data_IF_249880223787
#
_entry.id   IF_249880223787
#
_cell.length_a   1.000
_cell.length_b   1.000
_cell.length_c   1.000
_cell.angle_alpha   90.00
_cell.angle_beta   90.00
_cell.angle_gamma   90.00
#
_symmetry.space_group_name_H-M   'P 1'
#
loop_
_entity.id
_entity.type
_entity.pdbx_description
1 polymer ?
#
# COMPACT_ATOMS: atom_id res chain seq x y z
N UNK A 1 62.18 -52.65 -28.89
CA UNK A 1 61.33 -53.62 -28.80
C UNK A 1 59.72 -53.61 -28.19
N UNK A 2 58.84 -53.53 -28.23
CA UNK A 2 57.38 -53.22 -28.40
C UNK A 2 56.79 -53.49 -26.65
N UNK A 3 56.18 -52.55 -25.70
CA UNK A 3 54.88 -53.15 -25.17
C UNK A 3 54.48 -52.00 -24.39
N UNK A 4 53.29 -51.38 -25.25
CA UNK A 4 52.05 -51.29 -25.04
C UNK A 4 51.68 -50.19 -23.86
N UNK A 5 50.80 -49.32 -23.92
CA UNK A 5 50.87 -48.39 -23.06
C UNK A 5 49.41 -48.79 -21.73
N UNK A 6 49.45 -47.86 -20.33
CA UNK A 6 48.46 -48.44 -19.58
C UNK A 6 47.52 -47.10 -19.36
N UNK A 7 46.53 -47.46 -19.90
CA UNK A 7 45.59 -46.04 -19.60
C UNK A 7 44.86 -45.42 -18.29
N UNK A 8 45.11 -44.53 -18.78
CA UNK A 8 44.71 -43.42 -17.34
C UNK A 8 42.94 -43.34 -17.33
N UNK A 9 42.22 -44.04 -16.18
CA UNK A 9 40.99 -43.51 -15.88
C UNK A 9 40.69 -41.84 -16.16
N UNK A 10 39.57 -41.30 -17.08
CA UNK A 10 38.72 -40.29 -16.94
C UNK A 10 38.35 -40.35 -15.88
N UNK A 11 39.27 -38.77 -15.31
CA UNK A 11 38.05 -38.24 -13.77
C UNK A 11 37.16 -37.47 -14.34
N UNK A 12 36.17 -37.81 -14.01
CA UNK A 12 34.85 -37.00 -13.60
C UNK A 12 34.49 -36.02 -13.91
N UNK A 13 33.98 -35.46 -15.14
CA UNK A 13 33.58 -34.32 -15.20
C UNK A 13 32.26 -34.12 -14.05
N UNK A 14 32.57 -33.00 -12.82
CA UNK A 14 31.35 -32.70 -12.19
C UNK A 14 30.04 -32.13 -13.35
N UNK A 15 28.79 -32.67 -13.16
CA UNK A 15 28.26 -32.40 -13.70
C UNK A 15 27.28 -31.17 -12.72
N UNK A 16 27.88 -30.08 -12.84
CA UNK A 16 26.83 -28.73 -12.05
C UNK A 16 25.85 -28.80 -12.36
N UNK A 17 24.79 -29.58 -11.65
CA UNK A 17 23.23 -29.45 -11.70
C UNK A 17 22.94 -28.20 -11.20
N UNK A 18 22.76 -27.28 -12.44
CA UNK A 18 22.02 -26.50 -12.78
C UNK A 18 20.85 -26.16 -12.21
N UNK A 19 19.85 -26.20 -11.33
CA UNK A 19 18.91 -26.62 -10.68
C UNK A 19 18.33 -25.26 -11.08
N UNK A 20 17.34 -25.50 -12.11
CA UNK A 20 16.88 -24.21 -12.58
C UNK A 20 15.45 -24.52 -11.42
N UNK A 21 15.32 -23.43 -10.82
CA UNK A 21 13.99 -23.36 -10.07
C UNK A 21 12.86 -22.37 -10.96
N UNK A 22 12.09 -23.83 -11.46
CA UNK A 22 10.93 -23.41 -12.18
C UNK A 22 10.42 -22.50 -11.03
N UNK A 23 9.74 -21.21 -10.98
CA UNK A 23 8.64 -21.13 -10.56
C UNK A 23 7.45 -21.40 -10.97
N UNK A 24 7.25 -22.32 -10.36
CA UNK A 24 5.69 -23.14 -10.62
C UNK A 24 4.79 -21.46 -10.17
N UNK A 25 4.37 -20.97 -11.12
CA UNK A 25 3.58 -20.23 -11.01
C UNK A 25 2.55 -21.02 -11.24
N UNK A 26 1.54 -21.54 -10.09
CA UNK A 26 0.20 -22.09 -10.28
C UNK A 26 -0.44 -21.11 -10.66
N UNK A 27 -0.35 -20.71 -12.03
CA UNK A 27 -1.75 -20.52 -13.09
C UNK A 27 -2.90 -21.00 -12.72
N UNK A 28 -3.55 -20.79 -11.65
CA UNK A 28 -4.93 -21.21 -11.20
C UNK A 28 -5.80 -20.23 -12.42
N UNK A 29 -6.14 -21.88 -13.17
CA UNK A 29 -6.83 -21.27 -14.20
C UNK A 29 -8.42 -20.52 -13.85
N UNK A 30 -8.03 -19.07 -13.85
CA UNK A 30 -9.51 -17.64 -13.54
C UNK A 30 -10.57 -18.93 -14.14
N UNK A 31 -11.97 -18.78 -13.29
CA UNK A 31 -12.46 -19.71 -13.71
C UNK A 31 -13.37 -19.21 -14.94
N UNK A 32 -13.23 -19.92 -16.29
CA UNK A 32 -13.19 -19.15 -17.59
C UNK A 32 -14.83 -18.86 -18.12
N UNK A 33 -15.69 -19.14 -17.35
CA UNK A 33 -16.88 -18.66 -17.33
C UNK A 33 -17.62 -17.93 -16.15
N UNK A 34 -17.27 -16.85 -15.81
CA UNK A 34 -17.57 -16.26 -14.42
C UNK A 34 -18.75 -15.18 -15.31
N UNK A 35 -20.12 -15.78 -15.06
CA UNK A 35 -21.37 -14.91 -15.19
C UNK A 35 -21.27 -13.83 -14.20
N UNK A 36 -21.69 -12.32 -14.83
CA UNK A 36 -21.62 -11.61 -14.15
C UNK A 36 -23.07 -10.57 -13.80
N UNK A 37 -23.56 -10.62 -13.19
CA UNK A 37 -24.99 -9.44 -13.12
C UNK A 37 -24.63 -7.99 -12.98
N UNK A 38 -25.98 -7.22 -13.56
CA UNK A 38 -25.79 -5.55 -13.51
C UNK A 38 -25.39 -5.14 -11.95
N UNK A 39 -25.07 -3.99 -12.16
CA UNK A 39 -25.07 -3.52 -10.87
C UNK A 39 -25.82 -3.50 -10.10
N UNK A 40 -25.86 -3.66 -8.66
CA UNK A 40 -27.07 -3.78 -7.96
C UNK A 40 -26.81 -2.40 -6.26
N UNK A 41 -28.17 -2.36 -5.94
CA UNK A 41 -28.08 -0.95 -4.93
C UNK A 41 -28.24 -2.22 -3.38
N UNK A 42 -27.66 -2.62 -2.19
CA UNK A 42 -28.15 -3.00 -1.42
C UNK A 42 -28.87 -1.61 -0.18
N UNK A 43 -30.05 -2.14 -0.09
CA UNK A 43 -30.83 -1.16 0.94
C UNK A 43 -31.30 -1.33 2.47
N UNK A 44 -30.68 -2.97 2.52
CA UNK A 44 -31.01 -4.07 3.50
C UNK A 44 -29.69 -4.18 4.24
N UNK A 45 -29.80 -4.71 5.44
CA UNK A 45 -28.62 -5.16 5.92
C UNK A 45 -28.74 -6.85 5.50
N UNK A 46 -27.60 -7.68 5.88
CA UNK A 46 -27.63 -9.03 5.35
C UNK A 46 -25.78 -9.41 4.89
N UNK A 47 -26.37 -10.28 4.12
CA UNK A 47 -24.59 -11.50 3.77
C UNK A 47 -25.40 -11.30 2.16
N UNK A 48 -24.24 -10.88 1.37
CA UNK A 48 -24.27 -10.69 0.11
C UNK A 48 -23.43 -11.56 -0.88
N UNK A 49 -23.46 -12.12 -1.63
CA UNK A 49 -22.56 -13.19 -2.16
C UNK A 49 -22.97 -13.32 -3.59
N UNK A 50 -22.14 -12.75 -4.63
CA UNK A 50 -22.41 -12.85 -6.23
C UNK A 50 -21.66 -12.59 -7.14
N UNK A 51 -21.53 -12.13 -8.36
CA UNK A 51 -20.64 -11.55 -9.36
C UNK A 51 -21.42 -10.86 -9.64
N UNK A 52 -20.82 -9.32 -9.85
CA UNK A 52 -21.40 -7.74 -10.34
C UNK A 52 -20.46 -6.91 -11.03
N UNK A 53 -20.91 -6.57 -12.15
CA UNK A 53 -20.35 -5.90 -13.17
C UNK A 53 -21.18 -4.91 -13.17
N UNK A 54 -20.14 -3.64 -13.17
CA UNK A 54 -20.51 -1.95 -13.98
C UNK A 54 -19.74 -1.65 -14.93
N UNK A 55 -20.35 -1.36 -15.74
CA UNK A 55 -19.77 -1.17 -17.85
C UNK A 55 -19.62 0.32 -17.80
N UNK A 56 -20.75 1.16 -16.79
CA UNK A 56 -21.26 2.70 -16.75
C UNK A 56 -19.49 3.38 -15.68
N UNK A 57 -18.60 3.79 -16.17
CA UNK A 57 -17.69 4.67 -15.03
C UNK A 57 -18.48 5.34 -14.39
N UNK A 58 -19.49 5.94 -14.02
CA UNK A 58 -20.11 6.80 -13.31
C UNK A 58 -21.12 5.82 -12.17
N UNK A 59 -21.40 4.84 -12.21
CA UNK A 59 -22.11 3.87 -11.58
C UNK A 59 -21.53 2.45 -11.15
N UNK A 60 -21.30 2.54 -9.57
CA UNK A 60 -20.80 1.71 -8.76
C UNK A 60 -20.93 0.40 -9.54
N UNK A 61 -20.40 -0.69 -9.31
CA UNK A 61 -21.11 -2.20 -9.58
C UNK A 61 -21.81 -2.55 -7.82
N UNK A 62 -21.58 -2.19 -6.82
CA UNK A 62 -22.33 -2.42 -5.65
C UNK A 62 -22.39 -0.83 -5.00
N UNK A 63 -23.64 -0.50 -4.51
CA UNK A 63 -23.81 0.94 -3.71
C UNK A 63 -24.76 0.24 -2.53
N UNK A 64 -24.19 0.80 -1.71
CA UNK A 64 -24.24 0.49 -0.09
C UNK A 64 -25.61 1.55 0.25
N UNK A 65 -26.45 1.55 0.42
CA UNK A 65 -27.72 2.64 0.49
C UNK A 65 -28.17 2.44 2.08
N UNK A 66 -27.84 2.01 3.15
CA UNK A 66 -28.30 1.25 4.04
C UNK A 66 -27.29 1.47 5.17
N UNK A 67 -27.51 1.58 6.32
CA UNK A 67 -27.08 1.97 7.60
C UNK A 67 -27.40 1.00 8.39
N UNK A 68 -27.92 -0.44 8.22
CA UNK A 68 -28.08 -2.08 9.12
C UNK A 68 -26.54 -2.59 8.08
N UNK A 69 -26.42 -3.44 9.19
CA UNK A 69 -24.73 -4.12 9.14
C UNK A 69 -25.00 -5.20 7.62
N UNK A 70 -23.76 -4.72 6.32
CA UNK A 70 -24.05 -5.65 5.53
C UNK A 70 -22.90 -6.40 5.40
N UNK A 71 -22.90 -7.20 4.99
CA UNK A 71 -21.46 -8.06 4.62
C UNK A 71 -21.73 -8.81 3.15
N UNK A 72 -20.57 -8.54 2.79
CA UNK A 72 -20.00 -8.36 1.53
C UNK A 72 -19.27 -9.73 1.40
N UNK A 73 -19.39 -11.01 0.71
CA UNK A 73 -18.19 -11.98 0.90
C UNK A 73 -18.42 -13.09 -0.57
N UNK A 74 -16.99 -13.49 -0.75
CA UNK A 74 -16.95 -14.72 -1.59
C UNK A 74 -17.45 -14.19 -2.91
N UNK A 75 -17.27 -13.05 -3.15
CA UNK A 75 -17.61 -12.25 -4.62
C UNK A 75 -17.21 -11.87 -5.58
N UNK A 76 -17.24 -11.57 -6.99
CA UNK A 76 -16.29 -10.60 -7.99
C UNK A 76 -16.83 -9.52 -8.47
N UNK A 77 -16.12 -8.66 -8.09
CA UNK A 77 -16.61 -7.36 -8.69
C UNK A 77 -16.00 -6.78 -9.20
N UNK A 78 -16.51 -6.42 -10.31
CA UNK A 78 -15.39 -5.70 -12.03
C UNK A 78 -16.34 -3.89 -12.31
N UNK A 79 -15.55 -3.37 -12.41
CA UNK A 79 -16.14 -2.36 -12.84
C UNK A 79 -15.29 -0.99 -13.72
N UNK A 80 -15.92 0.16 -14.83
CA UNK A 80 -15.17 0.70 -15.17
C UNK A 80 -15.14 2.27 -14.08
N UNK A 81 -15.96 2.36 -13.09
CA UNK A 81 -16.20 2.94 -12.25
C UNK A 81 -16.05 2.40 -10.82
N UNK A 82 -16.14 3.28 -9.54
CA UNK A 82 -15.65 2.85 -8.18
C UNK A 82 -16.34 1.35 -8.26
N UNK A 83 -15.95 0.67 -7.36
CA UNK A 83 -16.60 -0.78 -7.33
C UNK A 83 -17.87 -0.80 -6.24
N UNK A 84 -17.28 -0.76 -4.87
CA UNK A 84 -17.88 -0.76 -3.66
C UNK A 84 -18.50 0.87 -3.47
N UNK A 85 -19.74 0.76 -2.90
CA UNK A 85 -19.59 2.35 -2.72
C UNK A 85 -20.90 2.64 -1.94
N UNK A 86 -20.70 3.86 -0.78
CA UNK A 86 -21.31 4.41 0.08
C UNK A 86 -21.14 5.38 0.50
N UNK A 87 -22.16 6.40 0.30
CA UNK A 87 -21.62 7.99 0.48
C UNK A 87 -22.87 8.49 1.29
N UNK A 88 -22.49 8.89 2.48
CA UNK A 88 -23.58 9.51 3.62
C UNK A 88 -24.94 8.73 3.81
N UNK A 89 -24.39 7.25 3.82
CA UNK A 89 -25.58 6.34 4.19
C UNK A 89 -25.70 6.14 5.60
N UNK A 90 -24.35 6.33 6.19
CA UNK A 90 -23.79 6.04 7.94
C UNK A 90 -23.30 4.44 7.61
N UNK A 91 -23.08 3.99 6.59
CA UNK A 91 -23.11 2.39 6.36
C UNK A 91 -22.02 1.65 7.50
N UNK A 92 -22.91 0.53 7.82
CA UNK A 92 -21.53 -0.34 8.69
C UNK A 92 -21.34 -1.59 7.56
N UNK A 93 -19.95 -1.97 6.93
CA UNK A 93 -19.53 -2.69 5.80
C UNK A 93 -18.63 -3.77 6.24
N UNK A 94 -19.49 -5.02 6.02
CA UNK A 94 -17.51 -5.70 5.99
C UNK A 94 -17.78 -6.35 4.52
N UNK A 95 -16.29 -6.37 4.20
CA UNK A 95 -16.10 -7.16 3.17
C UNK A 95 -15.10 -8.23 3.17
N UNK A 96 -15.32 -9.36 2.54
CA UNK A 96 -14.22 -10.30 3.09
C UNK A 96 -14.42 -11.74 1.70
N UNK A 97 -12.87 -12.22 1.57
CA UNK A 97 -12.79 -12.66 0.31
C UNK A 97 -13.40 -12.72 -1.08
N UNK A 98 -13.23 -11.51 -1.09
CA UNK A 98 -13.86 -10.77 -2.27
C UNK A 98 -13.14 -10.27 -3.21
N UNK A 99 -12.90 -10.66 -4.39
CA UNK A 99 -12.23 -10.47 -5.85
C UNK A 99 -12.94 -8.62 -6.49
N UNK A 100 -11.87 -7.82 -6.48
CA UNK A 100 -12.05 -6.59 -7.34
C UNK A 100 -11.00 -6.12 -8.04
N UNK A 101 -12.08 -6.33 -9.20
CA UNK A 101 -10.64 -5.56 -10.67
C UNK A 101 -11.33 -4.56 -11.19
N UNK A 102 -10.23 -3.40 -11.63
CA UNK A 102 -11.13 -2.58 -12.41
C UNK A 102 -11.10 -2.16 -13.35
N UNK A 103 -11.57 -2.01 -14.73
CA UNK A 103 -11.81 -2.15 -15.91
C UNK A 103 -11.12 -0.84 -16.12
N UNK A 104 -10.76 -0.32 -17.40
CA UNK A 104 -10.28 0.94 -18.13
C UNK A 104 -11.78 1.71 -17.93
N UNK A 105 -11.61 3.10 -18.01
CA UNK A 105 -13.33 3.76 -17.84
C UNK A 105 -13.70 3.94 -18.85
N UNK A 106 -12.65 3.97 -20.13
CA UNK A 106 -13.12 4.27 -21.46
C UNK A 106 -13.37 5.06 -22.08
N UNK A 107 -13.08 6.34 -21.56
CA UNK A 107 -12.91 7.49 -21.70
C UNK A 107 -12.06 8.78 -22.41
N UNK A 108 -12.22 9.60 -22.87
CA UNK A 108 -11.05 10.29 -23.66
C UNK A 108 -10.57 10.95 -22.10
N UNK A 109 -9.20 11.57 -22.52
CA UNK A 109 -8.05 11.93 -21.82
C UNK A 109 -8.80 13.36 -21.27
N UNK A 110 -10.06 14.17 -22.35
CA UNK A 110 -10.26 15.05 -21.47
C UNK A 110 -11.22 14.83 -20.41
N UNK A 111 -11.60 14.00 -20.13
CA UNK A 111 -12.51 13.48 -18.90
C UNK A 111 -11.77 13.41 -17.47
N UNK A 112 -10.67 12.89 -17.51
CA UNK A 112 -9.28 13.21 -16.36
C UNK A 112 -9.98 11.59 -15.31
N UNK A 113 -10.59 10.86 -15.91
CA UNK A 113 -11.25 9.80 -14.86
C UNK A 113 -9.80 8.56 -15.16
N UNK A 114 -9.27 8.37 -13.47
CA UNK A 114 -8.63 6.79 -13.06
C UNK A 114 -9.55 6.07 -12.81
N UNK A 115 -9.26 4.48 -12.77
CA UNK A 115 -10.10 3.54 -12.51
C UNK A 115 -10.93 3.63 -11.20
N UNK A 116 -11.87 2.77 -11.31
CA UNK A 116 -12.72 2.80 -9.79
C UNK A 116 -11.33 2.75 -8.47
N UNK A 117 -12.12 2.96 -7.17
CA UNK A 117 -11.76 2.48 -6.57
C UNK A 117 -12.43 1.27 -5.84
N UNK A 118 -11.49 0.37 -5.00
CA UNK A 118 -12.30 -0.89 -4.67
C UNK A 118 -13.47 -0.40 -3.68
N UNK A 119 -12.97 0.62 -2.58
CA UNK A 119 -14.24 0.72 -1.59
C UNK A 119 -13.86 2.32 -1.69
N UNK A 120 -14.89 3.39 -1.83
CA UNK A 120 -15.38 4.04 -1.62
C UNK A 120 -16.47 4.50 -0.06
N UNK A 121 -16.05 5.13 1.22
CA UNK A 121 -17.09 5.14 2.06
C UNK A 121 -16.82 6.63 2.50
N UNK A 122 -18.01 7.62 2.22
CA UNK A 122 -17.74 8.85 2.69
C UNK A 122 -18.98 8.96 4.10
N UNK A 123 -18.19 9.50 5.25
CA UNK A 123 -19.85 9.39 6.13
C UNK A 123 -20.47 8.61 6.24
N UNK A 124 -19.62 7.36 7.26
CA UNK A 124 -19.82 6.06 7.57
C UNK A 124 -19.48 5.38 8.79
N UNK A 125 -20.19 4.64 9.35
CA UNK A 125 -20.38 4.24 10.68
C UNK A 125 -18.67 2.71 10.90
N UNK A 126 -18.57 2.35 10.19
CA UNK A 126 -17.64 0.92 10.34
C UNK A 126 -17.45 0.13 8.80
N UNK A 127 -16.00 -0.30 8.61
CA UNK A 127 -15.25 -0.88 7.66
C UNK A 127 -14.92 -1.84 7.82
N UNK A 128 -14.53 -3.36 8.10
CA UNK A 128 -13.87 -4.08 7.88
C UNK A 128 -13.10 -4.57 6.38
N UNK A 129 -12.70 -4.82 5.78
CA UNK A 129 -12.50 -5.16 4.51
C UNK A 129 -10.99 -6.12 5.08
N UNK A 130 -11.27 -7.53 4.48
CA UNK A 130 -10.39 -8.54 5.13
C UNK A 130 -10.24 -9.66 3.98
N UNK A 131 -8.72 -10.05 3.72
CA UNK A 131 -8.72 -11.61 2.53
C UNK A 131 -9.53 -10.98 1.16
N UNK A 132 -9.53 -9.63 1.17
CA UNK A 132 -9.53 -9.82 -0.33
C UNK A 132 -8.46 -9.34 -1.58
N UNK A 133 -8.97 -9.46 -2.55
CA UNK A 133 -7.98 -9.61 -3.93
C UNK A 133 -8.54 -7.80 -4.96
N UNK A 134 -7.45 -7.31 -4.75
CA UNK A 134 -7.67 -6.02 -5.42
C UNK A 134 -6.48 -5.50 -6.70
N UNK A 135 -6.97 -5.50 -8.20
CA UNK A 135 -6.49 -5.43 -9.31
C UNK A 135 -6.99 -4.25 -10.00
N UNK A 136 -5.34 -3.31 -10.11
CA UNK A 136 -5.75 -2.12 -10.96
C UNK A 136 -6.58 -1.20 -10.45
N UNK A 137 -7.04 -1.57 -9.32
CA UNK A 137 -8.01 -0.42 -8.63
C UNK A 137 -7.37 0.80 -8.16
N UNK A 138 -7.81 1.64 -8.21
CA UNK A 138 -7.41 2.92 -7.14
C UNK A 138 -7.72 2.82 -5.81
N UNK A 139 -7.88 1.63 -4.80
CA UNK A 139 -7.45 1.01 -3.85
C UNK A 139 -8.78 1.82 -3.12
N UNK A 140 -8.50 2.12 -1.58
CA UNK A 140 -9.69 2.79 -0.76
C UNK A 140 -9.47 3.45 -0.46
N UNK A 141 -10.75 4.33 -0.28
CA UNK A 141 -10.86 5.88 0.40
C UNK A 141 -12.04 5.93 1.52
N UNK A 142 -11.46 6.61 2.99
CA UNK A 142 -12.63 6.38 3.52
C UNK A 142 -12.33 7.54 4.28
N UNK A 143 -13.56 8.52 4.25
CA UNK A 143 -14.00 9.86 4.64
C UNK A 143 -14.63 9.92 5.65
N UNK A 144 -14.69 11.43 6.80
CA UNK A 144 -14.87 11.52 7.60
C UNK A 144 -16.12 10.32 8.48
N UNK A 145 -15.09 9.16 9.14
CA UNK A 145 -15.53 8.65 10.24
C UNK A 145 -17.04 8.82 11.36
N UNK A 146 -18.09 8.32 11.37
CA UNK A 146 -18.96 8.98 12.35
C UNK A 146 -19.64 7.81 12.67
N UNK A 147 -18.81 6.93 13.00
CA UNK A 147 -18.82 5.35 13.96
C UNK A 147 -18.91 5.84 15.36
N UNK A 148 -19.42 4.41 16.39
CA UNK A 148 -19.48 4.38 17.88
C UNK A 148 -18.07 3.34 17.98
N UNK A 149 -16.93 4.21 18.77
CA UNK A 149 -16.67 3.16 19.54
C UNK A 149 -16.53 1.60 20.39
N UNK A 150 -18.02 2.23 21.61
CA UNK A 150 -18.50 1.38 22.42
C UNK A 150 -18.77 -0.18 21.47
N UNK A 151 -19.72 0.46 20.25
CA UNK A 151 -19.99 -0.20 19.62
C UNK A 151 -19.23 -1.18 18.79
N UNK A 152 -17.54 -1.36 19.03
CA UNK A 152 -16.80 -1.88 18.31
C UNK A 152 -16.68 -0.99 16.74
N UNK A 153 -17.33 -0.07 16.20
CA UNK A 153 -17.50 0.54 15.21
C UNK A 153 -15.88 0.82 14.81
N UNK A 154 -15.47 0.50 14.09
CA UNK A 154 -14.17 1.08 13.55
C UNK A 154 -13.64 0.60 11.99
N UNK A 155 -12.42 0.93 11.72
CA UNK A 155 -11.48 0.59 9.95
C UNK A 155 -10.58 0.00 10.24
N UNK A 156 -10.74 -1.67 9.85
CA UNK A 156 -10.00 -2.31 9.74
C UNK A 156 -9.51 -2.76 8.30
N UNK A 157 -8.52 -2.84 7.70
CA UNK A 157 -8.17 -3.38 6.35
C UNK A 157 -7.01 -4.36 6.45
N UNK A 158 -7.11 -5.13 6.51
CA UNK A 158 -6.56 -6.60 7.05
C UNK A 158 -6.06 -7.88 5.90
N UNK A 159 -4.93 -8.29 5.70
CA UNK A 159 -5.13 -9.11 4.95
C UNK A 159 -5.09 -9.08 3.36
N UNK A 160 -5.24 -8.13 3.36
CA UNK A 160 -5.60 -8.01 1.42
C UNK A 160 -4.54 -8.18 0.76
N UNK A 161 -4.56 -8.46 -0.72
CA UNK A 161 -3.63 -8.29 -1.95
C UNK A 161 -4.21 -7.54 -2.52
N UNK A 162 -3.25 -6.79 -2.82
CA UNK A 162 -2.80 -5.91 -3.92
C UNK A 162 -2.22 -5.71 -5.16
N UNK A 163 -2.59 -5.49 -6.55
CA UNK A 163 -1.59 -5.60 -7.76
C UNK A 163 -1.70 -4.24 -8.27
N UNK A 164 -1.45 -3.08 -8.44
CA UNK A 164 -1.41 -2.65 -9.30
C UNK A 164 -1.99 -1.28 -9.13
N UNK A 165 -1.85 -0.47 -8.01
CA UNK A 165 -2.83 0.11 -7.25
C UNK A 165 -2.94 1.82 -8.47
N UNK A 166 -3.76 1.83 -8.90
CA UNK A 166 -3.63 2.70 -10.85
C UNK A 166 -5.01 4.07 -10.20
N UNK A 167 -3.64 5.17 -10.55
CA UNK A 167 -4.06 6.28 -11.06
C UNK A 167 -4.52 7.32 -12.18
N UNK A 168 -4.01 6.47 -13.31
CA UNK A 168 -3.36 6.83 -14.08
C UNK A 168 -4.73 7.21 -15.33
N UNK A 169 -5.07 8.75 -15.70
CA UNK A 169 -6.47 8.66 -16.41
C UNK A 169 -6.27 7.59 -17.89
N UNK A 170 -8.12 7.66 -18.08
CA UNK A 170 -8.24 7.01 -19.19
C UNK A 170 -7.97 7.53 -20.75
N UNK A 171 -7.23 7.51 -21.51
CA UNK A 171 -6.98 7.98 -22.84
C UNK A 171 -7.86 7.55 -23.81
N UNK A 172 -9.40 6.67 -23.49
CA UNK A 172 -9.73 5.76 -24.39
C UNK A 172 -9.71 4.75 -24.36
N UNK A 173 -10.52 3.36 -25.35
CA UNK A 173 -10.30 1.73 -25.36
C UNK A 173 -9.03 1.31 -24.63
N UNK A 174 -9.27 0.97 -23.65
CA UNK A 174 -8.14 0.61 -23.09
C UNK A 174 -6.62 0.95 -22.88
N UNK A 175 -6.76 2.22 -22.88
CA UNK A 175 -5.69 2.85 -23.30
C UNK A 175 -5.32 3.46 -21.76
N UNK A 176 -4.37 4.08 -21.19
CA UNK A 176 -3.86 4.50 -20.44
C UNK A 176 -2.96 5.91 -19.97
N UNK A 177 -3.11 6.83 -20.07
CA UNK A 177 -2.57 8.34 -19.99
C UNK A 177 -1.24 7.93 -19.16
N UNK A 178 -0.32 8.53 -20.14
CA UNK A 178 0.77 9.07 -19.92
C UNK A 178 1.39 9.85 -19.14
N UNK A 179 0.67 10.58 -18.47
CA UNK A 179 0.85 12.15 -17.85
C UNK A 179 -0.01 12.49 -17.22
N UNK A 180 -1.12 12.65 -17.17
CA UNK A 180 -2.16 12.42 -16.67
C UNK A 180 -2.55 11.64 -15.62
N UNK A 181 -2.73 11.64 -14.10
CA UNK A 181 -3.40 11.18 -13.58
C UNK A 181 -4.14 12.13 -12.60
N UNK A 182 -4.81 10.96 -11.58
CA UNK A 182 -5.78 11.07 -10.25
C UNK A 182 -4.15 10.61 -8.97
N UNK A 183 -4.59 11.53 -8.02
CA UNK A 183 -3.63 10.86 -6.61
C UNK A 183 -4.51 9.84 -5.85
N UNK A 184 -4.08 8.43 -5.61
CA UNK A 184 -4.71 7.86 -5.40
C UNK A 184 -3.83 6.86 -4.29
N UNK A 185 -4.17 5.83 -3.31
CA UNK A 185 -3.29 5.42 -2.45
C UNK A 185 -4.36 4.06 -2.48
N UNK A 186 -3.35 3.05 -1.94
CA UNK A 186 -4.10 1.38 -1.91
C UNK A 186 -5.01 1.80 -0.25
N UNK A 187 -5.00 2.68 0.64
CA UNK A 187 -5.51 2.66 1.96
C UNK A 187 -5.62 4.40 1.68
N UNK A 188 -6.47 5.42 1.91
CA UNK A 188 -6.69 6.87 1.98
C UNK A 188 -7.60 6.48 3.48
N UNK A 189 -6.87 7.57 4.49
CA UNK A 189 -8.18 8.02 5.43
C UNK A 189 -7.75 9.35 5.26
N UNK A 190 -8.87 9.88 5.47
CA UNK A 190 -9.51 11.28 5.33
C UNK A 190 -10.17 11.78 6.13
N UNK A 191 -9.30 13.07 6.98
CA UNK A 191 -10.16 13.64 7.85
C UNK A 191 -11.10 12.83 8.93
N UNK A 192 -10.46 11.39 8.97
CA UNK A 192 -11.09 11.04 10.42
C UNK A 192 -10.54 11.10 11.63
N UNK A 193 -11.40 11.64 12.41
CA UNK A 193 -11.17 11.55 13.42
C UNK A 193 -11.16 10.77 14.64
N UNK A 194 -10.58 10.88 16.00
CA UNK A 194 -10.78 10.28 17.32
C UNK A 194 -11.83 8.41 16.98
N UNK A 195 -11.23 7.57 16.09
CA UNK A 195 -11.24 6.65 15.99
C UNK A 195 -10.59 5.98 16.94
N UNK A 196 -11.00 4.68 17.00
CA UNK A 196 -10.74 3.64 18.10
C UNK A 196 -10.05 2.07 17.50
N UNK A 197 -9.54 1.39 17.70
CA UNK A 197 -9.22 0.19 17.12
C UNK A 197 -8.95 0.57 15.49
N UNK A 198 -8.45 0.93 15.14
CA UNK A 198 -8.41 1.42 13.92
C UNK A 198 -6.67 0.45 13.45
N UNK A 199 -7.29 -0.23 12.17
CA UNK A 199 -6.00 -1.21 12.02
C UNK A 199 -5.55 -1.39 10.68
N UNK A 200 -4.61 -1.14 10.29
CA UNK A 200 -4.02 -1.81 8.55
C UNK A 200 -2.83 -2.54 8.37
N UNK A 201 -3.50 -3.52 8.54
CA UNK A 201 -2.15 -5.08 8.91
C UNK A 201 -2.43 -6.17 7.76
N UNK A 202 -0.93 -6.72 7.81
CA UNK A 202 -0.58 -8.24 7.00
C UNK A 202 -0.91 -7.79 5.27
N UNK A 203 -1.30 -6.40 5.35
CA UNK A 203 -1.55 -5.97 3.30
C UNK A 203 -0.29 -6.66 2.94
N UNK A 204 -0.59 -7.21 1.37
CA UNK A 204 0.42 -7.70 0.32
C UNK A 204 -0.09 -6.05 -0.64
N UNK A 205 0.98 -5.49 -0.94
CA UNK A 205 1.04 -4.18 -2.10
C UNK A 205 1.76 -4.07 -3.02
N UNK A 206 1.71 -4.69 -3.99
CA UNK A 206 2.86 -4.39 -5.03
C UNK A 206 2.43 -3.86 -6.44
N UNK A 207 3.08 -2.28 -6.55
CA UNK A 207 2.98 -2.20 -7.73
C UNK A 207 3.90 -2.19 -8.68
N UNK A 208 3.45 -2.81 -9.83
CA UNK A 208 4.97 -2.70 -10.76
C UNK A 208 5.10 -1.50 -11.38
N UNK A 209 6.52 -1.34 -11.85
CA UNK A 209 6.96 -0.18 -12.34
C UNK A 209 6.35 0.18 -14.16
N UNK A 210 5.23 0.74 -14.55
CA UNK A 210 5.18 1.38 -15.80
C UNK A 210 3.60 0.80 -15.71
N UNK A 211 2.92 -0.35 -14.62
CA UNK A 211 1.95 -0.89 -15.06
C UNK A 211 0.63 -0.26 -14.11
N UNK A 212 1.27 1.44 -12.69
CA UNK A 212 0.27 1.47 -12.26
C UNK A 212 0.66 3.10 -11.73
N UNK A 213 -0.04 3.92 -11.59
CA UNK A 213 0.79 5.18 -10.69
C UNK A 213 -0.77 5.92 -9.83
N UNK A 214 0.07 4.68 -8.49
CA UNK A 214 -0.28 5.38 -7.24
C UNK A 214 0.39 6.62 -6.43
N UNK A 215 -0.13 7.76 -5.43
CA UNK A 215 0.72 8.42 -4.99
C UNK A 215 1.52 7.93 -3.59
N UNK A 216 0.84 8.15 -2.66
CA UNK A 216 1.18 6.95 -1.35
C UNK A 216 -0.03 6.14 -1.37
N UNK A 217 1.12 4.90 -0.81
CA UNK A 217 0.38 3.29 -0.79
C UNK A 217 -0.95 3.29 0.43
N UNK A 218 0.26 3.98 1.59
CA UNK A 218 -1.01 4.47 2.46
C UNK A 218 -0.74 6.09 3.34
N UNK A 219 -2.16 6.41 3.45
CA UNK A 219 -1.67 8.30 3.61
C UNK A 219 -3.05 8.50 4.56
N UNK A 220 -3.07 9.16 6.02
CA UNK A 220 -3.66 9.21 6.87
C UNK A 220 -3.74 10.68 7.16
N UNK A 221 -3.78 11.31 5.47
CA UNK A 221 -4.63 12.42 5.54
C UNK A 221 -5.07 13.33 6.44
N UNK A 222 -5.02 14.53 7.49
CA UNK A 222 -5.83 14.52 8.19
C UNK A 222 -6.62 14.01 9.83
N UNK A 223 -5.73 12.60 9.54
CA UNK A 223 -6.43 11.52 10.55
C UNK A 223 -5.93 11.66 11.57
N UNK A 224 -6.98 10.44 13.06
CA UNK A 224 -6.19 10.53 14.09
C UNK A 224 -6.66 9.58 15.06
N UNK A 225 -6.43 9.03 15.27
CA UNK A 225 -6.80 8.23 17.05
C UNK A 225 -6.74 9.23 18.08
N UNK A 226 -6.73 8.28 19.57
CA UNK A 226 -6.71 8.91 20.41
C UNK A 226 -5.75 8.08 21.01
N UNK A 227 -5.03 8.82 22.08
CA UNK A 227 -3.80 8.61 23.06
C UNK A 227 -4.01 7.00 23.76
N UNK A 228 -5.51 6.95 24.05
CA UNK A 228 -5.34 5.28 24.28
C UNK A 228 -5.90 4.32 22.94
N UNK A 229 -5.62 4.60 22.04
CA UNK A 229 -6.33 4.41 20.57
C UNK A 229 -6.11 4.86 19.60
N UNK A 230 -4.32 3.98 19.48
CA UNK A 230 -3.54 4.83 17.94
C UNK A 230 -4.01 4.11 16.91
N UNK A 231 -3.76 4.57 15.84
CA UNK A 231 -4.20 4.22 14.48
C UNK A 231 -2.55 3.56 14.53
N UNK A 232 -3.15 1.59 14.13
CA UNK A 232 -2.30 1.56 13.87
C UNK A 232 -2.04 0.34 12.28
N UNK A 233 -0.94 0.63 12.05
CA UNK A 233 -0.53 0.07 10.14
C UNK A 233 0.63 -0.90 10.56
N UNK A 234 0.24 -1.95 10.75
CA UNK A 234 1.70 -3.06 11.01
C UNK A 234 1.34 -4.35 9.95
N UNK A 235 3.15 -4.31 9.64
CA UNK A 235 3.46 -6.09 9.50
C UNK A 235 2.99 -5.90 8.14
N UNK A 236 2.52 -4.99 7.24
CA UNK A 236 2.52 -5.12 6.12
C UNK A 236 3.83 -4.91 4.73
N UNK A 237 3.64 -5.62 3.74
CA UNK A 237 4.48 -5.52 2.67
C UNK A 237 3.99 -4.51 1.49
N UNK A 238 4.86 -3.53 1.11
CA UNK A 238 4.81 -2.83 -0.25
C UNK A 238 5.82 -2.96 -1.18
N UNK A 239 5.49 -3.25 -1.92
CA UNK A 239 6.51 -2.91 -2.97
C UNK A 239 6.30 -1.63 -3.95
N UNK A 240 6.93 -0.88 -4.17
CA UNK A 240 6.59 0.03 -5.59
C UNK A 240 5.81 1.18 -5.09
N UNK A 241 6.06 2.13 -5.23
CA UNK A 241 5.20 3.22 -5.85
C UNK A 241 6.16 4.29 -6.63
N UNK A 242 5.53 4.32 -7.75
CA UNK A 242 6.48 4.75 -9.11
C UNK A 242 5.35 5.68 -9.97
N UNK A 243 5.68 6.50 -10.43
CA UNK A 243 5.30 7.61 -11.52
C UNK A 243 5.21 6.73 -12.97
N UNK A 244 4.32 7.22 -14.22
CA UNK A 244 4.51 6.60 -15.16
C UNK A 244 5.87 6.29 -15.86
N UNK A 245 6.44 7.10 -15.89
CA UNK A 245 7.96 6.75 -16.36
C UNK A 245 9.22 6.68 -15.37
N UNK A 246 9.55 5.62 -14.83
CA UNK A 246 10.39 5.60 -13.52
C UNK A 246 11.57 5.85 -13.55
N UNK A 247 12.29 5.58 -14.85
CA UNK A 247 13.37 6.08 -15.05
C UNK A 247 13.64 7.71 -15.59
N UNK A 248 12.74 8.10 -15.69
CA UNK A 248 12.68 9.83 -16.12
C UNK A 248 11.79 10.62 -15.30
N UNK A 249 10.72 10.37 -14.76
CA UNK A 249 9.58 11.41 -14.27
C UNK A 249 10.01 11.47 -12.96
N UNK A 250 9.94 12.78 -12.57
CA UNK A 250 9.62 13.47 -11.05
C UNK A 250 8.50 12.89 -10.54
N UNK A 251 8.54 12.70 -8.89
CA UNK A 251 7.06 11.92 -8.51
C UNK A 251 7.67 12.35 -7.10
N UNK A 252 6.61 12.38 -6.44
CA UNK A 252 5.87 12.92 -4.65
C UNK A 252 5.59 11.72 -3.78
N UNK A 253 4.93 10.71 -4.55
CA UNK A 253 4.53 9.69 -3.98
C UNK A 253 5.35 8.74 -3.26
N UNK A 254 5.18 7.89 -2.69
CA UNK A 254 5.72 6.70 -1.75
C UNK A 254 5.11 5.41 -0.66
N UNK A 255 5.67 5.02 0.09
CA UNK A 255 5.37 3.91 0.87
C UNK A 255 3.98 4.37 2.18
N UNK A 256 4.61 4.59 2.78
CA UNK A 256 3.50 5.36 3.78
C UNK A 256 3.86 6.78 4.26
N UNK A 257 2.55 7.88 3.77
CA UNK A 257 2.70 9.05 4.71
C UNK A 257 1.69 9.18 5.98
N UNK A 258 2.21 8.68 7.13
CA UNK A 258 1.65 8.63 8.48
C UNK A 258 1.27 10.10 9.16
N UNK A 259 1.51 11.63 8.42
CA UNK A 259 0.88 12.44 8.60
C UNK A 259 1.26 13.53 7.70
N UNK A 260 -0.20 14.14 7.81
CA UNK A 260 -0.48 14.99 6.52
C UNK A 260 -1.77 15.55 6.24
N UNK A 261 -1.78 16.82 5.50
CA UNK A 261 -3.07 17.53 5.62
C UNK A 261 -2.84 18.86 7.40
N UNK A 262 -1.91 19.23 7.39
CA UNK A 262 -1.20 20.04 8.33
C UNK A 262 -2.77 20.64 8.88
N UNK A 263 -2.76 21.27 9.91
CA UNK A 263 -3.24 21.97 10.69
C UNK A 263 -3.20 23.33 11.48
N UNK A 264 -3.95 24.70 11.41
CA UNK A 264 -3.51 25.56 12.70
C UNK A 264 -4.00 25.45 14.05
N UNK A 265 -4.96 24.37 14.08
CA UNK A 265 -5.40 23.82 15.39
C UNK A 265 -5.19 22.62 15.82
N UNK A 266 -5.62 22.39 16.91
CA UNK A 266 -5.09 21.22 17.36
C UNK A 266 -5.92 19.72 17.19
N UNK A 267 -7.17 20.54 17.41
CA UNK A 267 -8.36 19.52 16.72
C UNK A 267 -8.51 18.98 15.04
N UNK A 268 -8.56 20.19 14.37
CA UNK A 268 -7.88 19.54 13.23
C UNK A 268 -6.57 18.51 12.83
N UNK A 269 -5.44 18.52 13.34
CA UNK A 269 -3.92 18.14 13.32
C UNK A 269 -4.43 17.02 12.97
N UNK A 270 -3.89 15.76 12.03
CA UNK A 270 -4.28 14.46 12.48
C UNK A 270 -2.93 13.87 13.43
N UNK A 271 -3.10 12.78 14.28
CA UNK A 271 -1.99 12.53 14.85
C UNK A 271 -2.52 11.16 16.09
N UNK A 272 -1.84 10.64 17.00
CA UNK A 272 -2.10 9.34 17.58
C UNK A 272 -1.76 8.16 16.49
N UNK A 273 -0.80 7.63 15.94
CA UNK A 273 -0.48 6.78 14.77
C UNK A 273 0.67 5.74 15.10
N UNK A 274 0.23 4.91 14.93
CA UNK A 274 1.64 4.33 14.96
C UNK A 274 1.67 3.49 13.91
N UNK A 275 3.18 3.03 13.77
CA UNK A 275 3.41 2.55 11.98
C UNK A 275 4.70 1.13 13.22
N UNK A 276 4.67 0.01 12.57
CA UNK A 276 5.53 -0.55 13.05
C UNK A 276 5.92 -1.82 12.50
N UNK A 277 6.98 -2.95 12.08
CA UNK A 277 7.18 -3.96 11.60
C UNK A 277 6.30 -3.97 10.05
N UNK A 278 6.21 -2.82 9.46
CA UNK A 278 6.17 -3.02 7.51
C UNK A 278 7.70 -3.48 6.98
N UNK A 279 7.61 -3.30 6.03
CA UNK A 279 8.93 -3.94 4.76
C UNK A 279 8.05 -3.05 3.87
N UNK A 280 9.08 -1.93 3.16
CA UNK A 280 8.78 -0.90 2.34
C UNK A 280 9.83 -0.95 0.93
N UNK A 281 9.30 -1.73 0.09
CA UNK A 281 10.36 -2.08 -0.80
C UNK A 281 10.61 -1.10 -2.28
N UNK A 282 11.44 -0.52 -2.44
CA UNK A 282 11.30 0.36 -3.87
C UNK A 282 10.61 0.58 -4.25
N UNK A 283 10.08 1.38 -3.43
CA UNK A 283 9.18 3.11 -3.68
C UNK A 283 10.00 4.02 -4.16
N UNK A 284 9.73 4.85 -4.69
CA UNK A 284 10.26 5.95 -5.51
C UNK A 284 10.76 7.41 -4.64
N UNK A 285 10.03 7.74 -4.69
CA UNK A 285 10.27 9.63 -3.42
C UNK A 285 10.64 8.82 -2.37
N UNK A 286 10.00 8.04 -1.47
CA UNK A 286 10.60 8.34 0.17
C UNK A 286 10.05 6.71 0.10
N UNK A 287 9.82 6.17 1.36
CA UNK A 287 9.46 4.67 2.31
C UNK A 287 8.63 5.00 3.25
N UNK A 288 8.82 5.48 4.18
CA UNK A 288 7.77 6.47 5.02
C UNK A 288 8.09 7.66 5.69
N UNK A 289 6.99 8.72 5.78
CA UNK A 289 7.24 10.00 6.20
C UNK A 289 5.87 10.44 7.44
N UNK A 290 6.40 11.37 8.15
CA UNK A 290 5.42 11.98 8.74
C UNK A 290 5.53 13.62 8.29
N UNK A 291 5.10 14.36 7.73
CA UNK A 291 5.05 15.67 7.21
C UNK A 291 4.26 16.74 8.18
N UNK A 292 3.06 16.35 8.70
CA UNK A 292 2.55 16.56 9.46
C UNK A 292 2.05 16.09 10.81
N UNK A 293 0.88 17.24 11.54
CA UNK A 293 0.54 16.09 13.09
C UNK A 293 1.03 16.19 14.06
N UNK A 294 0.68 15.18 14.99
CA UNK A 294 1.67 14.98 16.21
C UNK A 294 1.37 13.67 16.95
N UNK A 295 2.42 13.29 17.83
CA UNK A 295 2.06 12.02 18.47
C UNK A 295 2.26 10.44 17.73
N UNK A 296 2.52 10.86 16.72
CA UNK A 296 2.98 9.89 15.54
C UNK A 296 4.18 9.49 15.83
N UNK A 297 4.50 7.60 16.04
CA UNK A 297 5.62 6.84 16.01
C UNK A 297 5.65 5.83 15.34
N UNK A 298 6.82 5.92 14.83
CA UNK A 298 7.01 4.65 13.56
C UNK A 298 8.71 4.06 13.61
N UNK A 299 8.63 2.79 14.24
CA UNK A 299 9.38 1.41 14.84
C UNK A 299 9.48 0.37 14.36
N UNK A 300 10.88 0.04 13.88
CA UNK A 300 10.56 -1.54 13.49
C UNK A 300 10.71 -1.97 12.16
N UNK A 301 10.24 -0.65 11.39
CA UNK A 301 10.01 -0.77 9.99
C UNK A 301 11.47 -1.83 9.42
N UNK A 302 11.69 -1.97 8.10
CA UNK A 302 12.29 -2.36 7.03
C UNK A 302 11.92 -1.34 5.83
N UNK A 303 12.79 -0.43 5.70
CA UNK A 303 12.99 0.70 4.33
C UNK A 303 13.72 -0.03 3.13
N UNK A 304 13.85 -0.85 2.54
CA UNK A 304 14.92 -1.24 1.73
C UNK A 304 14.84 -0.46 0.18
N UNK A 305 15.31 0.02 0.03
CA UNK A 305 15.11 0.41 -1.91
C UNK A 305 17.06 0.80 -2.48
N UNK A 306 16.91 0.45 -3.08
CA UNK A 306 17.94 0.07 -4.34
C UNK A 306 18.28 1.19 -5.68
N UNK A 307 17.04 2.10 -4.99
CA UNK A 307 17.06 2.54 -6.46
C UNK A 307 16.82 1.68 -7.87
N UNK A 308 17.03 1.34 -8.53
CA UNK A 308 16.84 0.69 -9.33
C UNK A 308 15.61 -0.23 -9.68
N UNK A 309 15.18 -0.35 -10.88
CA UNK A 309 13.80 -1.23 -11.66
C UNK A 309 14.32 -2.55 -11.62
N UNK A 310 13.64 -3.38 -11.84
CA UNK A 310 13.68 -4.84 -12.08
C UNK A 310 14.77 -5.17 -13.23
N UNK A 311 15.49 -4.61 -13.86
CA UNK A 311 15.53 -4.29 -15.73
C UNK A 311 17.18 -3.50 -15.43
N UNK A 312 17.50 -3.57 -14.17
CA UNK A 312 18.52 -2.30 -14.12
C UNK A 312 18.65 -0.77 -14.21
N UNK A 313 17.30 -0.16 -14.73
CA UNK A 313 17.20 1.03 -14.86
C UNK A 313 17.13 1.76 -13.19
N UNK A 314 18.31 3.07 -13.59
CA UNK A 314 17.89 3.71 -12.25
C UNK A 314 16.43 4.31 -12.35
N UNK A 315 16.21 4.88 -11.02
CA UNK A 315 14.76 5.11 -10.32
C UNK A 315 15.04 7.05 -11.04
N UNK A 316 14.41 7.81 -11.19
CA UNK A 316 14.66 9.14 -11.26
C UNK A 316 14.69 9.91 -9.63
N UNK A 317 12.72 9.45 -9.54
CA UNK A 317 12.84 10.31 -8.40
C UNK A 317 13.31 9.59 -7.23
N UNK A 318 14.40 8.74 -6.91
CA UNK A 318 15.21 8.52 -6.01
C UNK A 318 15.11 9.80 -5.04
N UNK A 319 14.80 10.22 -3.82
CA UNK A 319 14.89 11.05 -2.54
C UNK A 319 15.48 10.39 -1.21
N UNK A 320 14.43 9.99 -0.27
CA UNK A 320 14.91 9.99 0.93
C UNK A 320 14.30 8.14 1.40
N UNK A 321 15.39 7.95 2.35
CA UNK A 321 14.42 6.46 3.11
C UNK A 321 13.14 7.06 3.92
N UNK A 322 13.35 7.84 5.24
CA UNK A 322 12.38 7.93 5.92
C UNK A 322 12.81 9.47 6.42
N UNK A 323 11.42 10.38 6.59
CA UNK A 323 11.80 11.29 7.36
C UNK A 323 10.81 11.91 8.27
N UNK A 324 10.88 12.89 9.28
CA UNK A 324 10.49 13.45 10.02
C UNK A 324 10.46 15.35 9.65
N UNK A 325 9.67 15.79 9.20
CA UNK A 325 9.96 17.38 8.65
C UNK A 325 8.54 18.08 8.28
N UNK A 326 8.70 19.17 9.50
CA UNK A 326 7.51 20.13 9.32
C UNK A 326 7.16 20.73 8.08
N UNK A 327 7.30 20.45 7.01
CA UNK A 327 7.45 21.37 6.09
C UNK A 327 6.31 22.53 5.65
N UNK A 328 5.18 22.66 5.99
CA UNK A 328 3.77 23.59 6.43
C UNK A 328 4.32 24.35 7.75
N UNK A 329 5.37 24.29 8.33
CA UNK A 329 5.14 25.31 10.03
C UNK A 329 4.77 25.28 10.75
N UNK A 330 3.42 23.82 10.99
CA UNK A 330 2.82 22.93 12.15
C UNK A 330 3.20 23.45 13.30
N UNK A 331 4.76 23.46 13.56
CA UNK A 331 5.35 23.61 15.07
C UNK A 331 5.13 25.20 15.45
N UNK A 332 4.99 26.12 14.67
CA UNK A 332 4.40 27.20 15.31
C UNK A 332 2.95 27.60 15.72
N UNK A 333 2.20 26.82 15.10
CA UNK A 333 0.57 26.37 15.88
C UNK A 333 0.53 25.30 16.88
N UNK A 334 1.56 24.65 17.11
CA UNK A 334 1.29 23.65 18.08
C UNK A 334 0.91 22.29 18.14
N UNK A 335 1.11 22.09 16.55
CA UNK A 335 -0.03 20.89 15.94
C UNK A 335 1.06 20.55 15.33
N UNK A 336 2.06 20.38 15.44
CA UNK A 336 3.31 19.06 14.98
C UNK A 336 4.31 19.14 16.45
N UNK A 337 4.22 17.80 16.96
CA UNK A 337 5.34 17.71 18.49
C UNK A 337 5.06 15.91 18.51
N UNK A 338 6.04 15.66 19.19
CA UNK A 338 6.03 14.08 19.38
C UNK A 338 6.14 13.23 18.63
N UNK A 339 6.38 13.61 17.38
CA UNK A 339 6.87 12.43 16.48
C UNK A 339 7.92 11.87 16.43
N UNK A 340 8.07 10.95 15.88
CA UNK A 340 9.47 9.97 16.29
C UNK A 340 9.73 8.74 15.28
N UNK A 341 10.50 8.57 15.04
CA UNK A 341 11.53 7.60 14.16
C UNK A 341 12.59 7.07 14.62
N UNK A 342 12.52 5.13 15.66
CA UNK A 342 12.67 4.86 16.12
C UNK A 342 13.35 3.46 15.77
N UNK A 343 14.56 2.29 15.84
CA UNK A 343 14.57 1.22 15.78
C UNK A 343 14.47 0.31 14.35
N UNK A 344 14.28 1.64 13.93
CA UNK A 344 14.00 1.19 12.20
C UNK A 344 15.08 0.39 11.26
N UNK A 345 15.45 -0.35 10.45
CA UNK A 345 16.32 -0.96 9.36
C UNK A 345 15.87 -0.36 8.13
N UNK A 346 17.02 0.68 7.51
CA UNK A 346 16.91 1.41 6.43
C UNK A 346 18.05 1.52 5.48
N UNK A 347 17.59 1.19 4.29
CA UNK A 347 19.03 0.96 3.33
C UNK A 347 18.17 1.45 2.07
N UNK A 348 18.67 2.73 1.44
CA UNK A 348 18.09 3.75 0.42
C UNK A 348 19.10 4.27 -0.65
N UNK A 349 19.51 4.04 -1.42
CA UNK A 349 20.29 3.89 -2.41
C UNK A 349 20.06 4.95 -3.60
N UNK A 350 20.96 5.92 -3.80
CA UNK A 350 20.83 7.02 -4.86
C UNK A 350 21.74 6.97 -5.78
N UNK A 351 21.45 5.83 -7.22
CA UNK A 351 21.88 5.28 -7.68
C UNK A 351 22.69 6.36 -8.92
N UNK A 352 21.67 7.38 -9.37
CA UNK A 352 22.21 8.49 -10.09
C UNK A 352 22.84 9.87 -9.40
N UNK A 353 23.79 9.40 -7.94
CA UNK A 353 24.32 10.33 -7.62
C UNK A 353 25.83 9.44 -7.71
N UNK A 354 25.37 8.81 -7.07
CA UNK A 354 26.78 7.46 -7.59
C UNK A 354 26.52 5.97 -6.84
N UNK A 355 27.38 4.73 -7.23
CA UNK A 355 26.74 3.44 -7.19
C UNK A 355 26.73 3.29 -5.91
N UNK A 356 27.39 4.19 -4.38
CA UNK A 356 27.52 3.78 -3.40
C UNK A 356 26.39 4.74 -2.35
N UNK A 357 25.85 5.81 -2.96
CA UNK A 357 25.44 7.49 -2.34
C UNK A 357 24.03 6.56 -1.82
N UNK A 358 24.06 6.96 -1.03
CA UNK A 358 22.65 6.85 -0.14
C UNK A 358 22.22 7.98 0.47
N UNK A 359 20.63 8.11 0.89
CA UNK A 359 20.03 8.77 1.72
C UNK A 359 19.01 8.26 2.80
N UNK A 360 19.06 7.57 3.68
CA UNK A 360 18.57 7.05 4.08
C UNK A 360 17.31 7.51 5.25
N UNK A 361 18.02 8.68 5.99
CA UNK A 361 17.03 8.90 6.90
C UNK A 361 17.59 10.66 6.79
N UNK A 362 15.98 11.61 6.91
CA UNK A 362 15.91 13.15 7.19
C UNK A 362 15.27 13.97 8.29
N UNK A 363 15.73 13.41 9.51
CA UNK A 363 14.94 14.13 10.49
C UNK A 363 15.21 15.10 10.94
N UNK A 364 15.01 16.17 10.94
CA UNK A 364 15.08 17.49 11.50
C UNK A 364 14.27 18.00 12.57
N UNK A 365 13.00 17.38 12.06
CA UNK A 365 11.75 17.38 13.61
C UNK A 365 11.59 16.72 14.27
N UNK A 366 12.26 15.99 14.24
CA UNK A 366 12.26 14.80 15.55
C UNK A 366 12.10 15.05 16.90
N UNK A 367 10.61 14.50 17.45
CA UNK A 367 10.98 14.82 19.11
C UNK A 367 12.13 14.84 19.78
N UNK A 368 12.37 15.70 20.50
CA UNK A 368 13.44 15.71 21.39
C UNK A 368 13.34 15.71 23.12
N UNK A 369 13.97 15.15 23.69
CA UNK A 369 14.36 15.53 25.11
C UNK A 369 14.24 16.77 25.82
N UNK A 370 14.38 17.05 26.83
CA UNK A 370 14.41 18.10 27.60
C UNK A 370 15.92 18.83 27.29
N UNK A 371 17.13 18.00 26.83
CA UNK A 371 18.34 18.62 26.71
C UNK A 371 18.15 18.65 25.47
N UNK A 372 17.60 18.82 24.19
CA UNK A 372 17.02 18.63 23.20
C UNK A 372 18.06 18.02 22.09
N UNK A 373 17.83 17.01 22.90
CA UNK A 373 18.38 15.66 21.71
C UNK A 373 17.36 15.05 21.19
N UNK A 374 17.50 14.65 19.63
CA UNK A 374 16.59 14.23 19.23
C UNK A 374 16.40 12.71 19.83
N UNK A 375 15.40 11.93 20.09
CA UNK A 375 14.64 10.79 20.20
C UNK A 375 14.30 9.81 18.96
N UNK A 376 14.06 9.99 17.91
CA UNK A 376 14.82 9.21 16.90
C UNK A 376 15.67 8.42 17.07
N UNK A 377 16.34 7.36 18.27
CA UNK A 377 17.46 6.44 18.07
C UNK A 377 17.60 4.79 17.30
N UNK A 378 18.04 4.57 17.87
CA UNK A 378 18.02 3.11 17.11
C UNK A 378 17.96 2.51 16.07
N UNK A 379 17.90 4.11 15.04
CA UNK A 379 17.41 3.09 13.27
C UNK A 379 18.78 2.82 12.81
N UNK A 380 19.10 1.54 12.45
CA UNK A 380 20.08 0.96 11.76
C UNK A 380 20.26 1.35 10.10
N UNK A 381 21.23 1.66 9.53
CA UNK A 381 21.47 2.08 7.92
C UNK A 381 22.39 0.90 7.67
N UNK A 382 21.55 0.26 6.70
CA UNK A 382 22.32 -0.45 5.83
C UNK A 382 23.56 -0.21 5.30
N UNK A 383 24.71 -1.17 5.47
CA UNK A 383 25.87 -0.47 4.40
C UNK A 383 25.13 -0.55 2.74
N UNK A 384 25.85 0.48 2.33
CA UNK A 384 25.78 0.28 0.55
C UNK A 384 26.64 -0.59 -0.08
N UNK A 385 26.74 -1.08 -1.43
CA UNK A 385 25.46 -0.67 -2.22
C UNK A 385 24.19 -1.19 -1.44
N UNK A 386 23.13 -0.70 -1.96
CA UNK A 386 22.12 -1.68 -2.07
C UNK A 386 20.98 -2.09 -2.84
N UNK A 387 21.41 -3.53 -3.11
CA UNK A 387 20.60 -4.77 -4.16
C UNK A 387 19.22 -4.71 -4.52
N UNK A 388 19.31 -5.44 -5.54
CA UNK A 388 18.02 -5.54 -5.81
C UNK A 388 17.79 -7.11 -5.39
N UNK A 389 18.61 -7.74 -5.13
CA UNK A 389 18.68 -9.04 -4.25
C UNK A 389 18.17 -8.51 -2.45
N UNK A 390 18.83 -7.69 -1.84
CA UNK A 390 18.62 -7.23 -0.74
C UNK A 390 16.98 -7.07 -1.08
N UNK A 391 16.26 -6.36 -1.67
CA UNK A 391 14.64 -5.99 -1.91
C UNK A 391 13.64 -7.29 -1.40
N UNK A 392 14.48 -8.56 -2.69
CA UNK A 392 13.59 -9.36 -2.76
C UNK A 392 13.59 -10.43 -1.35
N UNK A 393 14.92 -10.26 -0.93
CA UNK A 393 15.16 -10.63 0.68
C UNK A 393 14.07 -10.45 1.53
N UNK A 394 13.57 -9.18 1.41
CA UNK A 394 12.23 -8.42 2.22
C UNK A 394 11.39 -9.10 1.97
N UNK A 395 10.83 -9.72 0.86
CA UNK A 395 9.51 -9.97 0.33
C UNK A 395 9.59 -11.92 0.84
N UNK A 396 10.74 -12.77 1.08
CA UNK A 396 11.13 -13.64 1.34
C UNK A 396 10.92 -13.38 3.21
N UNK A 397 11.51 -12.56 3.59
CA UNK A 397 11.10 -12.34 5.02
C UNK A 397 9.75 -12.08 5.51
N UNK A 398 9.06 -11.36 4.93
CA UNK A 398 7.74 -11.06 5.04
C UNK A 398 7.16 -11.97 5.03
N UNK A 399 7.16 -13.20 3.88
CA UNK A 399 6.56 -14.18 3.56
C UNK A 399 6.60 -15.29 5.04
N UNK A 400 8.41 -15.48 5.35
CA UNK A 400 8.64 -16.69 6.81
C UNK A 400 7.62 -15.68 7.79
N UNK A 401 7.53 -14.04 7.82
CA UNK A 401 6.72 -13.78 9.40
C UNK A 401 5.21 -13.95 8.80
N UNK A 402 4.66 -14.02 7.82
CA UNK A 402 3.11 -14.67 7.46
C UNK A 402 3.15 -16.05 7.83
N UNK A 403 4.47 -17.34 8.00
CA UNK A 403 4.07 -18.75 7.84
C UNK A 403 4.14 -18.47 9.22
N UNK A 404 5.36 -17.68 10.37
CA UNK A 404 5.47 -17.49 11.61
C UNK A 404 4.01 -17.62 12.48
N UNK A 405 2.98 -16.91 11.66
CA UNK A 405 1.88 -16.06 12.50
C UNK A 405 0.92 -16.57 12.34
N UNK A 406 0.76 -17.79 11.34
CA UNK A 406 -0.06 -18.39 10.35
C UNK A 406 -1.15 -17.74 9.96
N UNK A 407 -0.71 -16.74 9.14
CA UNK A 407 -1.34 -15.77 8.85
C UNK A 407 -1.18 -15.84 6.77
N UNK A 408 -3.31 -15.95 6.66
CA UNK A 408 -3.15 -15.90 4.58
C UNK A 408 -3.26 -14.82 4.43
N UNK A 409 -2.97 -14.47 3.61
CA UNK A 409 -3.07 -13.00 2.74
C UNK A 409 -3.91 -13.29 1.25
N UNK A 410 -4.69 -12.05 0.84
CA UNK A 410 -5.24 -12.46 0.25
C UNK A 410 -6.68 -13.36 0.29
N UNK A 411 -7.60 -13.79 -0.94
CA UNK A 411 -8.41 -14.98 -1.23
C UNK A 411 -8.54 -16.05 -0.14
N UNK A 412 -9.03 -16.56 0.82
CA UNK A 412 -8.87 -17.65 1.40
C UNK A 412 -9.65 -18.66 0.34
N UNK A 413 -9.00 -20.15 0.43
CA UNK A 413 -9.87 -21.43 -0.23
C UNK A 413 -11.42 -21.18 0.50
N UNK A 414 -12.63 -21.60 0.20
CA UNK A 414 -13.16 -22.02 0.32
C UNK A 414 -13.20 -23.74 1.29
N UNK A 415 -13.86 -23.43 2.73
CA UNK A 415 -13.73 -24.74 3.25
C UNK A 415 -14.88 -25.31 2.66
#
# INVERSE_FOLDING_TARGET
>A
MKMTPTSFPSSRLGLVLVAALVLGTSAQQSPTDLTYDGPITIRKGGTYRGNWRSLDPNKPAIDIATREPVIIEYSNVEGRGTLIHSAFDRANVTIRNTRGVALNPNLPASAKRAPGRFLNMEEFESAVVENNELIGTSGMYFRKYVGDPERGQTIKVLRNRALNIDGRYSDGEDQFSSTGYKLVQFVQFNDIKDIQGAEVAWNEVINEPGKSRVEEVINMYGSRGTASSRISIHDNYIQGAYPVHPGTDKYAGGGLMMGDGGSKTKEGAGGYIIAYRNQIVSTSNQGIAIASGNNIEVFENRVISSGYLPNGTPIAAQNVGMYVWDTAGNKQHGTFYNNLMRDNLVGWARPLKSPTAQNPLWLPDCATTTSGQSRCTGNRVLPGPITLQMERQEYERWQDKLRDADIVVGLKQNR
#
